data_IF_340525455798
#
_entry.id   IF_340525455798
#
_cell.length_a   1.000
_cell.length_b   1.000
_cell.length_c   1.000
_cell.angle_alpha   90.00
_cell.angle_beta   90.00
_cell.angle_gamma   90.00
#
_symmetry.space_group_name_H-M   'P 1'
#
loop_
_entity.id
_entity.type
_entity.pdbx_description
1 polymer ?
#
# COMPACT_ATOMS: atom_id res chain seq x y z
N UNK A 1 2.65 38.70 -1.22
CA UNK A 1 2.09 37.29 -0.38
C UNK A 1 3.50 35.93 -0.99
N UNK A 2 4.36 35.48 -0.59
CA UNK A 2 5.17 34.52 -0.56
C UNK A 2 4.41 33.22 -1.34
N UNK A 3 4.83 33.13 -2.46
CA UNK A 3 3.92 31.79 -3.36
C UNK A 3 4.24 30.72 -2.36
N UNK A 4 3.38 30.22 -1.80
CA UNK A 4 3.34 28.47 -1.14
C UNK A 4 3.73 27.55 -2.36
N UNK A 5 4.76 27.47 -2.52
CA UNK A 5 5.51 26.53 -3.43
C UNK A 5 4.64 24.77 -2.80
N UNK A 6 3.89 24.37 -3.81
CA UNK A 6 3.76 22.94 -3.60
C UNK A 6 4.99 22.01 -3.59
N UNK A 7 4.93 21.58 -2.22
CA UNK A 7 6.54 20.55 -2.14
C UNK A 7 6.72 19.61 -3.19
N UNK A 8 8.08 19.66 -3.94
CA UNK A 8 7.93 18.34 -5.13
C UNK A 8 7.16 17.17 -4.30
N UNK A 9 6.57 16.30 -4.86
CA UNK A 9 6.43 14.99 -4.50
C UNK A 9 7.34 13.72 -3.68
N UNK A 10 6.91 13.59 -2.78
CA UNK A 10 7.96 12.80 -1.85
C UNK A 10 8.51 11.23 -2.48
N UNK A 11 9.72 10.44 -1.99
CA UNK A 11 9.44 9.01 -2.67
C UNK A 11 8.23 7.99 -2.66
N UNK A 12 7.55 8.43 -1.64
CA UNK A 12 6.66 7.59 -1.49
C UNK A 12 5.25 8.16 -1.31
N UNK A 13 4.10 8.36 -1.24
CA UNK A 13 3.11 8.34 -1.34
C UNK A 13 2.86 8.50 0.56
N UNK A 14 1.43 9.31 0.91
CA UNK A 14 1.22 9.67 2.29
C UNK A 14 2.39 10.95 2.71
N UNK A 15 2.39 12.15 2.11
CA UNK A 15 3.32 13.44 2.30
C UNK A 15 2.19 14.40 2.16
N UNK A 16 1.12 14.47 2.39
CA UNK A 16 -0.13 14.84 2.43
C UNK A 16 -0.01 16.11 3.88
N UNK A 17 0.61 15.70 4.87
CA UNK A 17 0.88 16.19 5.72
C UNK A 17 1.74 17.51 5.81
N UNK A 18 3.00 17.07 4.83
CA UNK A 18 4.24 17.97 4.32
C UNK A 18 3.24 19.06 3.43
N UNK A 19 2.56 18.76 2.21
CA UNK A 19 1.45 19.51 1.84
C UNK A 19 1.06 20.72 2.30
N UNK A 20 -0.10 19.93 3.27
CA UNK A 20 -0.79 20.79 3.92
C UNK A 20 -0.07 21.90 4.79
N UNK A 21 0.71 22.06 5.43
CA UNK A 21 1.75 23.21 5.90
C UNK A 21 2.39 23.80 5.15
N UNK A 22 3.13 23.21 3.94
CA UNK A 22 3.76 24.22 3.08
C UNK A 22 2.47 25.00 2.11
N UNK A 23 1.09 24.44 1.79
CA UNK A 23 0.40 25.04 1.52
C UNK A 23 -0.27 25.93 2.29
N UNK A 24 -0.42 25.94 3.53
CA UNK A 24 -1.22 26.57 4.50
C UNK A 24 -2.86 25.95 4.55
N UNK A 25 -2.63 24.93 4.26
CA UNK A 25 -4.08 24.10 4.43
C UNK A 25 -4.46 23.63 5.35
N UNK A 26 -5.61 23.78 6.24
CA UNK A 26 -5.88 22.96 7.06
C UNK A 26 -5.79 21.63 7.05
N UNK A 27 -5.22 21.07 8.09
CA UNK A 27 -4.89 19.32 7.82
C UNK A 27 -6.59 18.42 7.92
N UNK A 28 -7.41 19.04 8.24
CA UNK A 28 -9.05 18.52 7.97
C UNK A 28 -9.68 18.79 7.03
N UNK A 29 -9.33 19.66 6.05
CA UNK A 29 -9.47 20.51 5.13
C UNK A 29 -8.87 19.06 3.84
N UNK A 30 -7.58 18.69 3.96
CA UNK A 30 -7.00 17.79 3.05
C UNK A 30 -7.47 16.46 2.79
N UNK A 31 -7.29 16.35 1.80
CA UNK A 31 -7.51 14.63 1.36
C UNK A 31 -6.58 14.16 0.41
N UNK A 32 -5.72 13.15 1.31
CA UNK A 32 -4.55 12.65 0.70
C UNK A 32 -5.15 11.40 0.06
N UNK A 33 -4.75 11.45 -1.37
CA UNK A 33 -5.07 10.58 -2.62
C UNK A 33 -4.01 9.85 -2.96
N UNK A 34 -2.96 10.29 -2.20
CA UNK A 34 -1.61 9.79 -2.96
C UNK A 34 -0.96 8.48 -2.18
N UNK A 35 -1.79 7.79 -0.97
CA UNK A 35 -1.80 6.96 -0.40
C UNK A 35 -2.75 5.93 -0.86
N UNK A 36 -2.70 4.69 -1.47
CA UNK A 36 -3.66 4.23 -2.20
C UNK A 36 -4.20 3.18 -0.89
N UNK A 37 -5.60 3.81 0.32
CA UNK A 37 -6.04 3.24 1.12
C UNK A 37 -7.62 2.67 0.86
N UNK A 38 -8.04 1.98 1.17
CA UNK A 38 -9.31 1.42 1.41
C UNK A 38 -10.38 2.49 1.89
N UNK A 39 -11.23 3.05 0.34
CA UNK A 39 -12.30 3.71 1.32
C UNK A 39 -13.22 3.32 1.98
N UNK A 40 -13.00 2.00 2.19
CA UNK A 40 -14.68 1.51 2.79
C UNK A 40 -14.05 0.76 3.81
N UNK A 41 -13.00 0.78 4.41
CA UNK A 41 -12.20 0.55 5.33
C UNK A 41 -12.87 0.37 6.91
N UNK A 42 -12.97 -0.35 7.51
CA UNK A 42 -13.69 0.01 9.06
C UNK A 42 -12.87 1.08 10.06
N UNK A 43 -14.05 1.60 10.54
CA UNK A 43 -13.46 2.72 11.96
C UNK A 43 -12.43 2.00 12.54
N UNK A 44 -11.07 1.72 12.26
CA UNK A 44 -10.07 1.43 13.05
C UNK A 44 -9.48 2.14 14.44
N UNK A 45 -9.53 3.85 14.31
CA UNK A 45 -9.66 4.38 15.51
C UNK A 45 -10.40 4.05 16.50
N UNK A 46 -11.96 4.20 16.07
CA UNK A 46 -12.79 3.89 17.56
C UNK A 46 -12.36 2.86 17.93
N UNK A 47 -12.21 1.33 16.85
CA UNK A 47 -12.00 0.00 17.49
C UNK A 47 -10.36 0.30 18.29
N UNK A 48 -9.49 0.99 18.22
CA UNK A 48 -8.19 1.07 18.50
C UNK A 48 -8.83 1.57 20.13
N UNK A 49 -9.84 2.29 20.30
CA UNK A 49 -9.69 3.28 21.70
C UNK A 49 -9.93 1.37 23.11
N UNK A 50 -10.53 0.69 22.28
CA UNK A 50 -10.66 -0.64 22.85
C UNK A 50 -9.26 -1.13 23.45
N UNK A 51 -8.94 -1.16 22.93
CA UNK A 51 -7.72 -1.60 23.17
C UNK A 51 -6.00 -1.02 23.60
N UNK A 52 -6.62 0.22 23.76
CA UNK A 52 -5.50 1.13 24.23
C UNK A 52 -4.41 0.55 25.53
N UNK A 53 -5.39 -0.36 26.68
CA UNK A 53 -5.09 -1.04 27.32
C UNK A 53 -3.62 -1.87 26.94
N UNK A 54 -3.54 -2.24 26.13
CA UNK A 54 -1.85 -2.95 25.68
C UNK A 54 -0.55 -2.12 25.11
N UNK A 55 -1.45 -1.00 25.43
CA UNK A 55 0.12 -0.08 25.05
C UNK A 55 0.79 -0.10 26.26
N UNK A 56 0.53 -0.80 27.82
CA UNK A 56 1.38 -1.01 28.73
C UNK A 56 2.19 -2.03 29.02
N UNK A 57 2.17 -3.04 28.17
CA UNK A 57 2.95 -4.40 28.20
C UNK A 57 3.85 -4.49 27.37
N UNK A 58 4.49 -5.07 27.11
CA UNK A 58 5.95 -5.40 26.02
C UNK A 58 5.03 -6.22 24.74
N UNK A 59 4.76 -6.44 23.60
CA UNK A 59 3.80 -6.70 22.73
C UNK A 59 4.34 -8.24 23.15
N UNK A 60 2.96 -9.07 22.99
CA UNK A 60 3.39 -10.74 22.53
C UNK A 60 2.60 -10.89 21.01
N UNK A 61 3.25 -11.07 20.10
CA UNK A 61 2.51 -11.53 18.82
C UNK A 61 2.01 -13.05 18.69
N UNK A 62 2.43 -13.78 19.20
CA UNK A 62 2.04 -15.45 19.47
C UNK A 62 0.37 -15.76 18.67
N UNK A 63 -0.44 -14.73 19.91
CA UNK A 63 -1.84 -14.91 19.78
C UNK A 63 -2.33 -14.16 18.16
N UNK A 64 -1.65 -13.29 17.22
CA UNK A 64 -2.00 -12.28 16.35
C UNK A 64 -0.97 -13.39 15.35
N UNK A 65 -0.44 -13.72 15.40
CA UNK A 65 0.57 -14.59 14.49
C UNK A 65 -0.57 -16.04 13.83
N UNK A 66 -0.64 -17.19 14.95
CA UNK A 66 -1.51 -18.12 14.97
C UNK A 66 -2.38 -17.94 13.99
N UNK A 67 -3.68 -17.12 14.88
CA UNK A 67 -4.54 -15.99 13.62
C UNK A 67 -4.43 -16.12 12.30
N UNK A 68 -3.60 -14.96 12.41
CA UNK A 68 -3.35 -14.17 11.12
C UNK A 68 -3.02 -16.04 9.67
N UNK A 69 -2.08 -16.67 10.70
CA UNK A 69 -1.48 -17.72 9.74
C UNK A 69 -2.51 -18.87 9.21
N UNK A 70 -3.52 -18.59 9.97
CA UNK A 70 -4.66 -19.70 10.28
C UNK A 70 -5.63 -19.01 8.47
N UNK A 71 -5.84 -17.91 8.48
CA UNK A 71 -6.15 -17.15 7.70
C UNK A 71 -5.91 -17.50 6.42
N UNK A 72 -4.62 -17.42 6.65
CA UNK A 72 -3.82 -17.48 5.27
C UNK A 72 -3.24 -18.59 5.17
N UNK A 73 -4.02 -19.57 5.27
CA UNK A 73 -3.97 -20.93 5.13
C UNK A 73 -2.23 -21.83 5.35
N UNK A 74 -1.60 -20.96 5.88
CA UNK A 74 0.10 -21.40 6.06
C UNK A 74 0.72 -21.58 7.35
N UNK A 75 1.89 -22.51 7.74
CA UNK A 75 2.12 -22.85 8.58
C UNK A 75 2.71 -21.60 9.68
N UNK A 76 1.95 -21.08 10.71
CA UNK A 76 2.49 -20.41 11.79
C UNK A 76 3.38 -20.04 11.87
N UNK A 77 5.07 -20.92 12.16
CA UNK A 77 5.98 -20.82 11.81
C UNK A 77 6.73 -20.48 10.51
N UNK A 78 5.95 -20.44 9.51
CA UNK A 78 6.33 -19.39 8.37
C UNK A 78 5.99 -17.94 7.99
N UNK A 79 5.29 -18.01 9.07
CA UNK A 79 4.71 -16.03 8.97
C UNK A 79 5.40 -15.11 9.98
N UNK A 80 6.10 -13.84 9.88
CA UNK A 80 6.52 -12.93 10.60
C UNK A 80 5.51 -11.77 10.61
N UNK A 81 4.95 -11.50 11.97
CA UNK A 81 4.83 -9.97 11.63
C UNK A 81 5.52 -9.10 11.54
N UNK A 82 5.48 -7.90 10.76
CA UNK A 82 6.08 -7.14 10.86
C UNK A 82 5.33 -5.43 11.38
N UNK A 83 6.66 -4.52 11.60
CA UNK A 83 6.19 -2.83 11.56
C UNK A 83 6.09 -2.71 10.13
N UNK A 84 4.75 -3.16 9.85
CA UNK A 84 4.70 -2.67 7.82
C UNK A 84 5.10 -3.16 7.13
N UNK A 85 4.68 -3.29 5.87
CA UNK A 85 5.50 -3.53 4.86
C UNK A 85 6.38 -3.16 4.31
N UNK A 86 6.91 -1.98 5.18
CA UNK A 86 8.03 -1.43 5.25
C UNK A 86 9.43 -2.04 5.62
N UNK A 87 9.39 -2.50 6.73
CA UNK A 87 10.02 -3.44 7.27
C UNK A 87 10.26 -5.12 6.80
N UNK A 88 9.22 -5.80 6.33
CA UNK A 88 9.28 -7.00 6.17
C UNK A 88 9.77 -6.99 4.38
N UNK A 89 9.95 -6.06 3.96
CA UNK A 89 11.04 -5.52 2.80
C UNK A 89 11.97 -5.39 3.12
N UNK A 90 12.51 -4.82 4.25
CA UNK A 90 13.82 -4.35 4.76
C UNK A 90 14.94 -5.72 5.44
N UNK A 91 13.68 -6.73 5.73
CA UNK A 91 14.18 -7.93 6.55
C UNK A 91 14.05 -8.82 5.55
N UNK A 92 13.11 -8.97 4.45
CA UNK A 92 13.82 -10.24 3.25
C UNK A 92 15.16 -9.69 2.89
N UNK A 93 14.65 -8.13 2.04
CA UNK A 93 16.13 -7.50 1.18
C UNK A 93 17.53 -8.75 2.19
N UNK A 94 17.43 -7.80 3.34
CA UNK A 94 18.93 -8.39 4.43
C UNK A 94 19.24 -9.42 4.15
N UNK A 95 18.30 -10.65 4.22
CA UNK A 95 18.23 -12.15 3.99
C UNK A 95 18.76 -12.47 2.61
N UNK A 96 17.99 -11.78 1.71
CA UNK A 96 18.66 -12.34 0.16
C UNK A 96 19.72 -11.53 -0.15
N UNK A 97 20.13 -10.45 0.25
CA UNK A 97 21.07 -9.48 -0.10
C UNK A 97 20.75 -8.99 -1.47
N UNK A 98 20.52 -9.55 -2.47
CA UNK A 98 20.34 -9.03 -4.12
C UNK A 98 19.07 -9.64 -4.83
N UNK A 99 18.98 -8.61 -5.45
CA UNK A 99 17.39 -9.05 -6.25
C UNK A 99 17.13 -8.39 -7.71
N UNK A 100 16.40 -8.89 -8.81
CA UNK A 100 16.39 -8.31 -9.68
C UNK A 100 15.09 -7.60 -9.71
N UNK A 101 14.77 -6.30 -9.79
CA UNK A 101 13.90 -4.46 -9.92
C UNK A 101 13.45 -4.83 -10.94
N UNK A 102 12.45 -5.08 -12.35
CA UNK A 102 11.92 -4.39 -13.26
C UNK A 102 11.17 -3.17 -13.35
N UNK A 103 11.59 -2.29 -13.65
CA UNK A 103 10.87 -1.12 -13.43
C UNK A 103 9.81 -0.94 -14.67
N UNK A 104 8.60 -0.43 -14.11
CA UNK A 104 8.14 0.68 -13.15
C UNK A 104 7.94 -0.43 -11.88
N UNK A 105 8.62 -0.74 -10.87
CA UNK A 105 8.51 -1.25 -9.55
C UNK A 105 8.54 -0.33 -8.02
N UNK A 106 8.23 -0.81 -7.14
CA UNK A 106 8.16 0.06 -5.98
C UNK A 106 9.84 0.36 -5.53
N UNK A 107 9.92 1.51 -5.53
CA UNK A 107 11.19 2.07 -5.40
C UNK A 107 12.20 1.73 -3.99
N UNK A 108 10.89 1.08 -2.81
CA UNK A 108 11.82 0.99 -1.63
C UNK A 108 12.81 -0.56 -2.28
N UNK A 109 11.99 -1.28 -2.54
CA UNK A 109 13.20 -2.42 -3.18
C UNK A 109 14.02 -2.15 -3.43
N UNK A 110 14.96 -0.77 -4.08
CA UNK A 110 16.23 -0.58 -4.35
C UNK A 110 17.19 -0.12 -3.30
N UNK A 111 16.01 0.37 -2.63
CA UNK A 111 16.80 0.74 -0.94
C UNK A 111 17.48 0.01 -0.37
N UNK A 112 16.85 -1.27 -0.29
CA UNK A 112 17.89 -2.12 0.49
C UNK A 112 18.46 -3.25 0.04
N UNK A 113 17.96 -3.18 -1.53
CA UNK A 113 18.80 -4.74 -1.89
C UNK A 113 20.15 -4.02 -2.53
N UNK A 114 20.87 -4.70 -3.08
CA UNK A 114 21.93 -4.83 -3.82
C UNK A 114 21.28 -4.92 -5.63
N UNK A 115 21.00 -4.11 -6.06
CA UNK A 115 20.22 -4.30 -7.85
C UNK A 115 21.17 -4.42 -8.98
N UNK A 116 21.81 -5.07 -9.81
CA UNK A 116 22.21 -4.84 -11.04
C UNK A 116 22.15 -6.48 -11.98
N UNK A 117 22.53 -5.50 -12.97
CA UNK A 117 22.17 -6.85 -14.38
C UNK A 117 23.29 -8.57 -13.99
N UNK A 118 24.44 -7.98 -13.49
CA UNK A 118 25.24 -9.29 -13.11
C UNK A 118 25.06 -9.71 -11.92
N UNK A 119 23.85 -9.46 -11.51
CA UNK A 119 23.76 -9.82 -9.87
C UNK A 119 22.90 -11.47 -10.09
N UNK A 120 22.63 -12.59 -9.60
CA UNK A 120 22.24 -13.65 -9.31
C UNK A 120 21.26 -13.47 -8.65
N UNK A 121 20.42 -12.72 -8.10
CA UNK A 121 19.36 -12.10 -7.57
C UNK A 121 18.39 -12.45 -7.91
N UNK A 122 17.11 -13.17 -7.24
CA UNK A 122 15.85 -13.30 -7.78
C UNK A 122 14.97 -12.19 -7.78
N UNK A 123 13.96 -12.29 -8.53
CA UNK A 123 12.77 -11.40 -9.02
C UNK A 123 12.04 -11.02 -7.85
N UNK A 124 11.92 -9.55 -7.85
CA UNK A 124 10.87 -8.88 -6.58
C UNK A 124 9.95 -8.44 -7.83
N UNK A 125 8.74 -8.71 -7.03
CA UNK A 125 7.29 -7.87 -7.50
C UNK A 125 6.54 -7.80 -7.32
N UNK A 126 6.09 -6.09 -7.20
CA UNK A 126 4.60 -5.82 -6.61
C UNK A 126 3.49 -6.86 -7.07
N UNK A 127 2.14 -7.02 -6.78
CA UNK A 127 1.29 -8.12 -7.55
C UNK A 127 0.00 -7.75 -6.43
N UNK A 128 -0.80 -6.62 -7.19
CA UNK A 128 -0.89 -6.15 -8.45
C UNK A 128 0.30 -5.40 -8.24
N UNK A 129 0.69 -4.95 -9.69
CA UNK A 129 2.27 -4.10 -9.85
C UNK A 129 1.56 -2.63 -9.23
N UNK A 130 2.93 -1.99 -8.50
CA UNK A 130 3.02 -0.53 -7.98
C UNK A 130 4.00 0.11 -9.06
N UNK A 131 3.47 1.04 -9.82
CA UNK A 131 2.45 2.00 -9.75
C UNK A 131 0.81 1.42 -10.87
N UNK A 132 1.42 0.62 -11.77
CA UNK A 132 0.26 0.61 -12.85
C UNK A 132 -0.69 -0.34 -12.47
N UNK A 133 -0.63 -1.27 -11.25
CA UNK A 133 -1.86 -1.91 -11.02
C UNK A 133 -2.37 -3.32 -11.81
N UNK A 134 -1.57 -3.82 -12.55
CA UNK A 134 -1.77 -5.20 -13.29
C UNK A 134 -1.40 -6.29 -12.60
N UNK A 135 -1.81 -7.08 -12.41
CA UNK A 135 -1.71 -8.00 -11.73
C UNK A 135 -0.94 -9.41 -13.07
N UNK A 136 -0.09 -10.20 -11.90
CA UNK A 136 1.07 -11.32 -12.60
C UNK A 136 -0.16 -12.23 -13.37
N UNK A 137 0.51 -12.53 -14.74
CA UNK A 137 -0.02 -13.96 -14.93
C UNK A 137 -0.11 -15.58 -14.17
N UNK A 138 -0.74 -15.88 -14.44
CA UNK A 138 -0.49 -17.37 -13.43
C UNK A 138 0.90 -17.86 -13.69
N UNK A 139 1.34 -17.84 -15.17
CA UNK A 139 3.05 -18.71 -15.11
C UNK A 139 4.31 -17.76 -14.94
N UNK A 140 3.62 -16.45 -14.12
CA UNK A 140 4.32 -15.86 -13.82
C UNK A 140 5.21 -16.05 -12.72
N UNK A 141 6.69 -16.11 -12.30
CA UNK A 141 7.43 -16.35 -11.27
C UNK A 141 7.87 -15.44 -10.42
N UNK A 142 8.53 -14.92 -9.35
CA UNK A 142 8.87 -14.33 -8.46
C UNK A 142 9.67 -15.04 -7.37
N UNK A 143 11.05 -14.50 -6.99
CA UNK A 143 11.37 -14.99 -5.30
C UNK A 143 11.05 -14.09 -3.92
N UNK A 144 10.36 -12.96 -4.78
CA UNK A 144 9.41 -12.50 -3.85
C UNK A 144 8.63 -11.69 -4.73
N UNK A 145 6.94 -12.08 -3.92
CA UNK A 145 6.25 -11.07 -4.12
C UNK A 145 5.68 -10.51 -2.83
N UNK A 146 5.34 -8.77 -3.26
CA UNK A 146 4.93 -8.08 -2.56
C UNK A 146 3.54 -8.19 -2.73
N UNK A 147 2.11 -8.64 -1.93
CA UNK A 147 0.93 -8.37 -1.50
C UNK A 147 0.45 -7.79 -1.03
N UNK A 148 0.55 -6.39 -0.82
CA UNK A 148 0.61 -5.35 -0.08
C UNK A 148 -0.90 -5.18 -0.57
N UNK A 149 -1.13 -4.99 -1.98
CA UNK A 149 -2.75 -4.78 -2.43
C UNK A 149 -3.36 -5.63 -2.93
N UNK A 150 -2.88 -7.04 -2.68
CA UNK A 150 -3.53 -8.38 -2.93
C UNK A 150 -4.78 -8.88 -2.63
N UNK A 151 -5.08 -8.73 -1.00
CA UNK A 151 -6.37 -8.82 -0.61
C UNK A 151 -7.18 -7.93 -1.25
N UNK A 152 -7.12 -6.66 -1.19
CA UNK A 152 -8.27 -5.50 -1.73
C UNK A 152 -8.44 -6.11 -3.30
N UNK A 153 -7.29 -6.61 -3.64
CA UNK A 153 -8.13 -6.74 -5.12
C UNK A 153 -8.46 -7.97 -5.96
N UNK A 154 -7.98 -9.26 -5.44
CA UNK A 154 -8.36 -10.29 -5.81
C UNK A 154 -9.25 -10.80 -4.86
N UNK A 155 -9.62 -10.66 -3.46
CA UNK A 155 -10.36 -11.11 -2.74
C UNK A 155 -10.03 -12.02 -1.89
N UNK A 156 -8.66 -12.57 -2.28
CA UNK A 156 -8.02 -13.32 -1.10
C UNK A 156 -6.85 -12.73 -0.37
N UNK A 157 -6.31 -13.70 1.04
CA UNK A 157 -5.34 -13.44 1.67
C UNK A 157 -4.18 -13.27 0.98
N UNK A 158 -3.66 -13.90 -0.03
CA UNK A 158 -2.59 -14.63 -0.93
C UNK A 158 -2.85 -15.21 -2.35
N UNK A 159 -1.97 -15.05 -3.00
CA UNK A 159 -1.39 -15.66 -4.68
C UNK A 159 -1.31 -17.29 -3.98
N UNK A 160 -1.01 -17.64 -2.76
CA UNK A 160 -0.87 -19.04 -2.55
C UNK A 160 0.45 -19.15 -3.32
N UNK A 161 0.90 -18.80 -3.54
CA UNK A 161 3.06 -19.43 -3.94
C UNK A 161 3.68 -19.77 -2.62
N UNK A 162 3.92 -21.17 -2.44
CA UNK A 162 4.49 -21.42 -1.13
C UNK A 162 5.87 -22.13 -1.48
N UNK A 163 6.77 -21.44 -2.80
CA UNK A 163 8.11 -21.98 -2.97
C UNK A 163 8.24 -20.37 -3.10
N UNK A 164 7.72 -18.99 -2.71
CA UNK A 164 8.43 -18.19 -2.93
C UNK A 164 8.36 -17.03 -1.38
N UNK A 165 9.09 -16.02 -1.18
CA UNK A 165 8.63 -15.32 -0.11
C UNK A 165 7.55 -14.64 -0.69
N UNK A 166 6.54 -13.97 0.35
CA UNK A 166 5.72 -13.43 0.45
C UNK A 166 5.41 -12.45 1.17
N UNK A 167 5.23 -11.01 1.04
CA UNK A 167 5.53 -9.80 1.83
C UNK A 167 4.06 -9.27 1.83
N UNK A 168 3.77 -8.67 2.62
CA UNK A 168 2.57 -7.56 2.71
C UNK A 168 1.96 -6.89 3.69
N UNK A 169 1.19 -5.70 3.31
CA UNK A 169 0.70 -4.64 4.18
C UNK A 169 -0.26 -4.66 4.61
N UNK A 170 -1.15 -4.79 5.69
CA UNK A 170 -2.42 -5.01 5.97
C UNK A 170 -2.77 -3.43 6.50
N UNK A 171 -2.20 -2.51 6.12
CA UNK A 171 -2.32 -1.23 6.45
C UNK A 171 -3.19 -0.32 5.41
N UNK A 172 -3.04 -0.91 4.18
CA UNK A 172 -3.95 -0.64 2.90
C UNK A 172 -5.08 -0.77 3.10
N UNK A 173 -5.43 -1.97 3.72
CA UNK A 173 -7.23 -2.63 3.90
C UNK A 173 -7.88 -2.41 4.58
N UNK A 174 -7.05 -2.39 5.89
CA UNK A 174 -7.66 -1.38 6.98
C UNK A 174 -7.67 0.24 7.07
N UNK A 175 -7.39 0.71 6.02
CA UNK A 175 -6.64 2.50 6.25
C UNK A 175 -5.86 3.25 7.45
N UNK A 176 -5.60 2.27 7.92
CA UNK A 176 -5.20 2.20 8.87
C UNK A 176 -3.35 2.85 8.95
N UNK A 177 -2.62 2.93 8.65
CA UNK A 177 -1.29 3.63 8.14
C UNK A 177 -0.05 3.79 9.49
N UNK A 178 -0.91 4.59 10.11
CA UNK A 178 0.16 4.43 11.56
C UNK A 178 0.31 3.60 12.51
N UNK A 179 -0.84 2.33 12.12
CA UNK A 179 -0.82 1.01 12.77
C UNK A 179 0.51 0.76 12.73
N UNK A 180 0.87 0.59 11.64
CA UNK A 180 2.31 -0.29 10.91
C UNK A 180 2.34 -1.75 11.70
N UNK A 181 1.39 -2.13 10.56
CA UNK A 181 0.99 -3.78 10.21
C UNK A 181 1.19 -4.71 8.99
N UNK A 182 2.19 -5.19 8.95
CA UNK A 182 2.65 -6.01 7.77
C UNK A 182 3.35 -7.18 8.20
N UNK A 183 3.06 -8.28 6.83
CA UNK A 183 3.95 -9.85 7.27
C UNK A 183 4.76 -9.81 6.56
N UNK A 184 5.50 -10.92 6.71
CA UNK A 184 6.05 -11.57 5.68
C UNK A 184 5.85 -13.18 6.10
N UNK A 185 5.80 -13.73 4.61
CA UNK A 185 5.71 -15.47 5.05
C UNK A 185 6.67 -16.21 3.55
N UNK A 186 7.19 -16.58 4.84
CA UNK A 186 8.83 -17.32 4.32
C UNK A 186 8.40 -18.69 3.74
N UNK A 187 9.49 -19.20 2.43
CA UNK A 187 9.16 -20.45 1.96
C UNK A 187 9.18 -21.01 2.58
N UNK A 188 9.39 -21.33 3.62
CA UNK A 188 10.06 -22.65 4.76
C UNK A 188 10.20 -21.92 6.33
N UNK A 189 10.38 -22.56 7.40
CA UNK A 189 10.10 -22.18 8.64
C UNK A 189 12.15 -21.72 8.85
N UNK A 190 12.98 -22.26 8.43
CA UNK A 190 14.05 -21.96 8.42
C UNK A 190 14.34 -20.16 7.59
N UNK A 191 14.33 -20.66 6.89
CA UNK A 191 13.62 -18.73 6.02
C UNK A 191 13.05 -17.70 7.51
N UNK A 192 11.87 -18.31 7.84
CA UNK A 192 11.39 -17.68 8.72
C UNK A 192 12.01 -17.20 9.73
N UNK A 193 12.68 -18.22 10.18
CA UNK A 193 13.62 -18.16 11.81
C UNK A 193 14.94 -17.21 11.48
N UNK A 194 15.18 -17.52 10.15
CA UNK A 194 16.27 -16.38 9.65
C UNK A 194 15.81 -14.64 10.28
N UNK A 195 14.80 -14.85 9.39
CA UNK A 195 14.08 -13.41 9.31
C UNK A 195 14.18 -13.09 10.90
N UNK A 196 13.11 -13.69 11.71
CA UNK A 196 13.39 -13.86 13.22
C UNK A 196 14.95 -13.05 13.65
N UNK A 197 15.50 -13.76 13.24
CA UNK A 197 17.22 -13.48 13.81
C UNK A 197 17.59 -12.13 14.36
N UNK A 198 17.29 -11.63 12.78
CA UNK A 198 17.67 -10.13 12.59
C UNK A 198 16.30 -8.93 12.79
N UNK A 199 15.33 -9.51 13.07
CA UNK A 199 14.26 -8.34 12.95
C UNK A 199 14.57 -8.13 14.93
N UNK A 200 14.27 -6.75 15.00
CA UNK A 200 14.31 -5.65 16.18
C UNK A 200 13.16 -6.61 17.18
N UNK A 201 13.36 -6.76 18.61
CA UNK A 201 12.79 -7.54 19.28
C UNK A 201 11.30 -6.17 19.07
N UNK A 202 10.51 -6.76 19.83
CA UNK A 202 8.94 -6.41 19.70
C UNK A 202 8.70 -5.61 18.51
N UNK A 203 9.27 -5.69 17.31
CA UNK A 203 8.65 -4.61 16.35
C UNK A 203 7.83 -4.11 16.20
N UNK A 204 6.60 -5.27 16.29
CA UNK A 204 5.09 -5.15 16.28
C UNK A 204 4.88 -4.49 17.49
N UNK A 205 3.89 -3.63 17.40
CA UNK A 205 3.33 -2.67 18.68
C UNK A 205 2.12 -3.16 19.44
N UNK A 206 2.04 -3.13 20.70
CA UNK A 206 1.09 -3.94 21.02
C UNK A 206 -0.73 -3.65 20.93
N UNK A 207 -1.05 -2.75 20.65
CA UNK A 207 -2.04 -2.11 19.73
C UNK A 207 -2.21 -2.67 18.43
N UNK A 208 -1.38 -2.96 17.79
CA UNK A 208 -1.63 -3.80 16.53
C UNK A 208 -1.67 -4.77 16.61
N UNK A 209 -0.91 -5.76 17.29
CA UNK A 209 -1.39 -6.86 17.74
C UNK A 209 -2.77 -6.83 18.13
N UNK A 210 -2.84 -6.48 19.40
CA UNK A 210 -4.17 -6.74 20.02
C UNK A 210 -5.48 -6.08 18.72
N UNK A 211 -5.57 -5.41 17.77
CA UNK A 211 -6.34 -5.11 17.03
C UNK A 211 -6.27 -6.42 16.01
N UNK A 212 -5.64 -7.18 15.95
CA UNK A 212 -5.06 -7.72 14.18
C UNK A 212 -6.39 -9.16 14.51
N UNK A 213 -6.56 -9.44 15.68
CA UNK A 213 -7.47 -10.58 15.76
C UNK A 213 -9.50 -10.17 15.21
N UNK A 214 -9.38 -8.87 15.80
CA UNK A 214 -11.07 -8.01 15.46
C UNK A 214 -10.97 -7.65 14.22
N UNK A 215 -10.00 -7.32 13.66
CA UNK A 215 -9.61 -6.69 12.45
C UNK A 215 -10.16 -8.22 11.45
N UNK A 216 -9.74 -9.37 11.89
CA UNK A 216 -9.48 -10.17 11.04
C UNK A 216 -10.98 -11.05 11.21
N UNK A 217 -11.95 -10.87 12.44
CA UNK A 217 -13.14 -11.41 11.92
C UNK A 217 -14.09 -10.61 11.91
N UNK A 218 -13.87 -9.56 11.09
CA UNK A 218 -14.76 -8.35 10.22
C UNK A 218 -14.70 -8.19 9.20
N UNK A 219 -13.86 -8.79 8.35
CA UNK A 219 -13.11 -8.71 7.10
C UNK A 219 -13.82 -9.59 6.33
N UNK A 220 -14.47 -9.17 5.29
CA UNK A 220 -14.77 -9.91 4.28
C UNK A 220 -14.14 -9.88 2.98
N UNK A 221 -13.19 -10.35 2.23
CA UNK A 221 -11.85 -9.91 1.68
C UNK A 221 -13.00 -10.34 0.01
N UNK A 222 -13.70 -11.33 -0.44
CA UNK A 222 -14.31 -11.34 -1.20
C UNK A 222 -15.26 -10.29 -1.85
N UNK A 223 -16.37 -9.79 -0.47
CA UNK A 223 -17.19 -8.33 -0.51
C UNK A 223 -16.27 -7.20 -0.81
N UNK A 224 -15.41 -7.01 0.11
CA UNK A 224 -14.26 -5.91 0.14
C UNK A 224 -13.74 -6.00 -1.38
N UNK A 225 -12.86 -6.90 -1.98
CA UNK A 225 -12.31 -6.88 -3.43
C UNK A 225 -13.54 -6.42 -4.56
N UNK A 226 -14.80 -6.61 -4.57
CA UNK A 226 -16.15 -7.00 -5.39
C UNK A 226 -16.16 -5.34 -5.15
N UNK A 227 -16.59 -4.45 -4.18
CA UNK A 227 -17.09 -3.11 -3.94
C UNK A 227 -16.19 -2.26 -4.30
N UNK A 228 -14.82 -2.45 -4.03
CA UNK A 228 -13.30 -1.54 -4.56
C UNK A 228 -13.28 -2.06 -6.16
N UNK A 229 -13.41 -3.10 -6.70
CA UNK A 229 -13.61 -2.62 -8.26
C UNK A 229 -15.20 -2.29 -8.98
N UNK A 230 -16.06 -2.43 -8.24
CA UNK A 230 -17.07 -1.90 -8.92
C UNK A 230 -16.91 -0.25 -8.62
N UNK A 231 -16.47 0.38 -7.12
CA UNK A 231 -16.20 1.61 -7.20
C UNK A 231 -15.29 2.22 -7.86
N UNK A 232 -14.03 1.49 -8.51
CA UNK A 232 -12.68 1.72 -9.42
C UNK A 232 -13.62 1.92 -10.93
N UNK A 233 -14.55 1.37 -11.34
CA UNK A 233 -15.08 0.87 -12.62
C UNK A 233 -15.61 1.85 -12.76
N UNK A 234 -16.88 2.59 -12.07
CA UNK A 234 -17.86 4.26 -11.75
C UNK A 234 -16.52 5.23 -11.48
N UNK A 235 -15.48 5.48 -10.58
CA UNK A 235 -14.95 6.16 -10.95
C UNK A 235 -13.84 6.94 -12.13
N UNK A 236 -13.43 5.72 -12.30
CA UNK A 236 -12.92 5.49 -13.60
C UNK A 236 -13.54 6.05 -14.98
N UNK A 237 -14.67 6.07 -14.80
CA UNK A 237 -16.34 6.60 -15.73
C UNK A 237 -15.80 7.38 -16.19
N UNK A 238 -16.10 7.99 -14.64
CA UNK A 238 -16.63 9.52 -13.91
C UNK A 238 -15.29 10.32 -14.94
N UNK A 239 -13.61 10.05 -14.27
CA UNK A 239 -13.05 10.77 -14.95
C UNK A 239 -12.34 10.87 -16.10
N UNK A 240 -12.80 9.44 -16.43
CA UNK A 240 -12.49 9.67 -18.38
C UNK A 240 -13.48 10.64 -18.84
N UNK A 241 -15.26 10.92 -18.90
CA UNK A 241 -16.31 11.65 -18.75
C UNK A 241 -15.30 12.97 -18.39
N UNK A 242 -14.87 13.53 -18.01
CA UNK A 242 -13.73 14.90 -17.42
C UNK A 242 -13.15 15.06 -18.46
N UNK A 243 -12.20 14.09 -19.27
CA UNK A 243 -10.89 14.04 -20.44
C UNK A 243 -10.25 13.83 -19.94
N UNK A 244 -9.55 13.31 -19.05
CA UNK A 244 -8.57 12.30 -18.28
C UNK A 244 -8.59 11.21 -18.65
N UNK A 245 -7.24 10.53 -19.62
CA UNK A 245 -6.73 9.18 -19.44
C UNK A 245 -6.07 8.52 -18.18
N UNK A 246 -7.17 7.64 -18.39
CA UNK A 246 -7.07 6.50 -17.39
C UNK A 246 -6.75 5.28 -17.84
N UNK A 247 -5.18 5.08 -17.49
CA UNK A 247 -4.53 3.70 -17.80
C UNK A 247 -5.69 2.27 -17.33
N UNK A 248 -5.14 1.10 -18.16
CA UNK A 248 -5.65 0.20 -17.73
C UNK A 248 -5.09 -0.32 -16.31
N UNK A 249 -5.76 -0.97 -15.70
CA UNK A 249 -5.30 -2.04 -14.52
C UNK A 249 -6.47 -2.06 -13.52
N UNK A 250 -6.27 -3.00 -12.62
CA UNK A 250 -7.62 -3.29 -11.37
C UNK A 250 -6.93 -3.34 -10.32
N UNK A 251 -6.32 -2.83 -9.72
CA UNK A 251 -5.56 -2.32 -8.11
C UNK A 251 -6.96 -1.01 -7.76
N UNK A 252 -6.75 -0.82 -6.80
CA UNK A 252 -7.72 0.26 -5.85
C UNK A 252 -7.37 1.39 -6.44
N UNK A 253 -6.69 1.85 -7.50
CA UNK A 253 -6.48 3.39 -8.09
C UNK A 253 -6.67 3.57 -9.41
N UNK A 254 -6.64 4.90 -9.79
CA UNK A 254 -5.89 4.86 -10.91
C UNK A 254 -5.46 5.86 -11.30
N UNK A 255 -4.09 5.34 -12.50
CA UNK A 255 -3.26 5.76 -12.90
C UNK A 255 -3.71 6.57 -13.78
N UNK A 256 -3.54 8.18 -14.14
CA UNK A 256 -3.75 9.43 -14.83
C UNK A 256 -2.57 9.41 -15.89
N UNK A 257 -2.64 9.09 -16.97
CA UNK A 257 -1.51 9.50 -18.00
C UNK A 257 -1.61 11.07 -18.80
N UNK A 258 -0.77 11.57 -19.46
CA UNK A 258 -0.48 13.01 -20.06
C UNK A 258 -0.99 14.21 -18.93
N UNK A 259 -0.91 14.14 -17.81
CA UNK A 259 -1.24 15.27 -16.75
C UNK A 259 -0.40 15.84 -16.25
N UNK A 260 0.50 16.57 -17.10
CA UNK A 260 1.41 17.55 -16.31
C UNK A 260 0.96 18.38 -15.65
N UNK A 261 1.80 18.49 -14.24
CA UNK A 261 1.68 19.87 -13.31
C UNK A 261 0.65 19.31 -12.33
N UNK A 262 -0.39 18.11 -12.39
CA UNK A 262 -1.47 18.05 -11.89
C UNK A 262 -1.63 17.81 -10.53
N UNK A 263 -0.65 17.10 -9.88
CA UNK A 263 -0.32 17.10 -8.70
C UNK A 263 -0.21 18.56 -7.80
N UNK A 264 0.34 19.56 -8.71
CA UNK A 264 0.07 21.43 -8.17
C UNK A 264 -1.06 21.61 -7.85
N UNK A 265 -1.73 21.18 -9.00
CA UNK A 265 -2.99 22.17 -9.52
C UNK A 265 -4.07 21.21 -8.56
N UNK A 266 -3.82 19.97 -8.37
CA UNK A 266 -4.92 19.23 -7.45
C UNK A 266 -4.63 19.83 -5.61
N UNK A 267 -3.64 20.36 -5.53
CA UNK A 267 -2.96 20.83 -4.02
C UNK A 267 -3.60 21.92 -3.59
N UNK A 268 -4.04 22.92 -4.46
CA UNK A 268 -4.32 23.89 -4.16
C UNK A 268 -6.03 24.00 -4.24
N UNK A 269 -6.65 23.03 -4.56
CA UNK A 269 -7.89 22.01 -3.77
C UNK A 269 -7.94 21.59 -2.71
N UNK A 270 -7.02 21.09 -2.11
CA UNK A 270 -6.11 20.30 -0.90
C UNK A 270 -6.49 18.90 -1.14
N UNK A 271 -6.15 18.62 -2.20
CA UNK A 271 -6.41 17.08 -3.15
C UNK A 271 -5.07 16.60 -3.23
N UNK A 272 -4.27 15.80 -2.66
CA UNK A 272 -2.66 15.04 -2.81
C UNK A 272 -3.09 13.76 -3.65
N UNK A 273 -2.11 14.13 -4.80
CA UNK A 273 -2.06 13.06 -5.58
C UNK A 273 -0.75 12.16 -5.56
N UNK A 274 -0.56 11.31 -6.07
CA UNK A 274 0.84 10.67 -6.54
C UNK A 274 1.33 10.46 -7.90
N UNK A 275 2.33 11.54 -7.52
CA UNK A 275 3.65 11.99 -8.82
C UNK A 275 4.33 10.65 -8.93
N UNK A 276 3.86 9.86 -10.58
CA UNK A 276 4.52 8.60 -10.62
C UNK A 276 6.27 8.71 -11.03
N UNK A 277 6.97 10.06 -11.35
CA UNK A 277 8.14 10.39 -11.50
C UNK A 277 9.47 10.03 -10.86
N UNK A 278 9.47 9.25 -9.78
CA UNK A 278 9.61 8.30 -9.17
C UNK A 278 9.92 6.75 -9.75
N UNK A 279 8.92 6.36 -10.53
CA UNK A 279 8.77 4.82 -10.82
C UNK A 279 8.96 5.20 -12.24
N UNK A 280 10.08 6.50 -13.55
CA UNK A 280 10.18 6.43 -14.30
C UNK A 280 8.86 7.38 -15.30
N UNK A 281 7.85 7.04 -14.60
CA UNK A 281 6.61 7.48 -15.53
C UNK A 281 6.53 8.87 -15.48
N UNK A 282 7.08 9.93 -16.72
CA UNK A 282 6.60 11.15 -16.64
C UNK A 282 5.37 11.89 -17.26
N UNK A 283 4.96 12.79 -16.47
CA UNK A 283 3.72 13.17 -16.58
C UNK A 283 2.46 12.52 -16.29
N UNK A 284 2.99 11.30 -15.41
CA UNK A 284 1.85 10.31 -14.70
C UNK A 284 1.60 10.48 -13.11
N UNK A 285 0.15 10.34 -12.77
CA UNK A 285 0.03 10.26 -11.79
C UNK A 285 -1.20 9.23 -11.05
N UNK A 286 -0.85 8.98 -9.92
CA UNK A 286 -1.53 7.73 -9.32
C UNK A 286 -2.94 8.60 -8.21
N UNK A 287 -3.88 8.39 -8.60
CA UNK A 287 -4.95 8.58 -7.82
C UNK A 287 -5.44 7.50 -6.96
N UNK A 288 -5.43 7.75 -5.41
CA UNK A 288 -6.52 6.42 -5.01
C UNK A 288 -7.71 6.41 -5.21
N UNK A 289 -8.64 5.39 -4.86
CA UNK A 289 -9.96 5.65 -4.51
C UNK A 289 -10.04 6.46 -3.79
N UNK A 290 -11.64 7.45 -3.88
CA UNK A 290 -11.86 8.31 -3.07
C UNK A 290 -13.01 7.91 -2.48
N UNK A 291 -13.31 8.43 -0.98
CA UNK A 291 -14.58 7.70 0.00
C UNK A 291 -15.25 8.17 -1.45
N UNK A 292 -16.93 7.56 -1.09
CA UNK A 292 -17.96 8.14 -1.69
C UNK A 292 -18.74 9.51 -1.51
N UNK A 293 -18.28 9.87 -0.57
CA UNK A 293 -18.37 11.58 0.13
C UNK A 293 -17.57 12.19 -0.97
N UNK A 294 -16.55 12.00 -0.91
CA UNK A 294 -15.80 12.78 -1.65
C UNK A 294 -15.17 12.90 -3.02
N UNK A 295 -15.94 12.02 -3.91
CA UNK A 295 -15.99 12.03 -5.37
C UNK A 295 -16.27 13.38 -5.92
N UNK A 296 -17.82 13.61 -5.84
CA UNK A 296 -17.73 15.15 -6.19
C UNK A 296 -17.05 15.84 -6.10
N UNK A 297 -16.39 16.37 -4.84
CA UNK A 297 -15.15 17.28 -4.87
C UNK A 297 -13.82 16.90 -5.62
N UNK A 298 -13.60 15.37 -5.83
CA UNK A 298 -12.31 15.35 -6.68
C UNK A 298 -12.56 15.26 -8.27
N UNK A 299 -13.90 14.93 -8.69
CA UNK A 299 -13.91 15.31 -10.31
C UNK A 299 -14.17 16.70 -10.18
N UNK A 300 -14.46 17.54 -9.44
CA UNK A 300 -14.92 18.81 -9.60
C UNK A 300 -13.48 19.65 -10.17
N UNK A 301 -12.80 18.72 -8.98
CA UNK A 301 -10.93 19.72 -9.28
C UNK A 301 -10.23 19.08 -10.15
N UNK A 302 -10.81 17.80 -10.62
CA UNK A 302 -10.15 17.15 -11.96
C UNK A 302 -10.48 17.90 -13.37
N UNK A 303 -12.15 18.49 -13.09
CA UNK A 303 -12.30 18.74 -14.43
C UNK A 303 -12.13 20.36 -14.55
N UNK A 304 -11.42 21.13 -13.49
CA UNK A 304 -11.28 22.47 -13.63
C UNK A 304 -9.66 22.02 -14.69
N UNK A 305 -8.81 21.17 -14.23
CA UNK A 305 -7.64 21.11 -14.87
C UNK A 305 -7.50 20.58 -16.15
N UNK A 306 -8.58 20.40 -17.38
CA UNK A 306 -8.32 20.16 -18.55
C UNK A 306 -9.03 21.27 -19.22
N UNK A 307 -9.47 22.66 -18.34
CA UNK A 307 -10.14 23.31 -18.93
C UNK A 307 -8.71 24.14 -19.83
N UNK A 308 -7.77 24.14 -19.55
CA UNK A 308 -6.72 25.06 -20.07
C UNK A 308 -5.81 24.39 -21.09
#
# INVERSE_FOLDING_TARGET
MSEHAIPPAAEHGGDGAAVARAAGIDPDRLLDLSASLNPFAPDVAALATKFAGSLVDYPDASIATNQFAAELRVDPRRLVLTNGGSEAIALVAAVLGDGLVVDPEFSLYRRHLRTGEDLAGGRWRSNPSSPVGTVASGGETATVWDEAFWPMTMGTWTRGDDTSWRIGSLTKLWACAGLRLGYVIAPDAAGADTVRSIQPRWSVNGLALALLPELLAIEDLPTTAERLAAHRVGFAAEVAAHGHTVADGIAPWLLLEQTPGLRAALALDGIVVRDCSSFGLVDTHRIALPRPRDIDRVLTALAATCRD
#
